data_IF_264757146983
#
_entry.id   IF_264757146983
#
_cell.length_a   1.000
_cell.length_b   1.000
_cell.length_c   1.000
_cell.angle_alpha   90.00
_cell.angle_beta   90.00
_cell.angle_gamma   90.00
#
_symmetry.space_group_name_H-M   'P 1'
#
loop_
_entity.id
_entity.type
_entity.pdbx_description
1 polymer ?
#
# COMPACT_ATOMS: atom_id res chain seq x y z
N UNK A 1 -40.09 -7.31 -19.17
CA UNK A 1 -38.77 -8.05 -18.38
C UNK A 1 -37.76 -7.23 -17.75
N UNK A 2 -36.80 -7.57 -17.09
CA UNK A 2 -35.81 -6.79 -16.92
C UNK A 2 -34.53 -7.34 -17.52
N UNK A 3 -34.03 -6.34 -18.67
CA UNK A 3 -32.79 -7.12 -19.08
C UNK A 3 -31.42 -7.47 -17.94
N UNK A 4 -30.86 -8.49 -17.92
CA UNK A 4 -30.21 -9.19 -16.73
C UNK A 4 -28.32 -8.34 -17.41
N UNK A 5 -28.58 -8.24 -18.95
CA UNK A 5 -27.36 -7.81 -19.39
C UNK A 5 -27.04 -6.82 -18.80
N UNK A 6 -28.00 -6.02 -19.33
CA UNK A 6 -28.13 -4.40 -18.86
C UNK A 6 -27.88 -4.13 -17.68
N UNK A 7 -28.54 -4.74 -17.06
CA UNK A 7 -28.37 -4.69 -15.14
C UNK A 7 -26.97 -4.87 -14.96
N UNK A 8 -26.14 -5.73 -15.07
CA UNK A 8 -24.93 -6.48 -15.01
C UNK A 8 -24.23 -5.04 -15.83
N UNK A 9 -24.21 -4.38 -16.66
CA UNK A 9 -23.72 -3.44 -16.83
C UNK A 9 -23.88 -2.24 -16.24
N UNK A 10 -24.68 -1.53 -15.63
CA UNK A 10 -25.37 -0.78 -15.26
C UNK A 10 -24.09 -1.07 -13.73
N UNK A 11 -24.35 -2.13 -12.59
CA UNK A 11 -23.81 -2.14 -11.54
C UNK A 11 -22.48 -2.03 -12.43
N UNK A 12 -21.54 -2.48 -12.86
CA UNK A 12 -20.14 -2.64 -13.67
C UNK A 12 -19.62 -1.12 -13.63
N UNK A 13 -20.48 -0.42 -14.44
CA UNK A 13 -20.32 1.32 -14.46
C UNK A 13 -20.55 1.80 -13.11
N UNK A 14 -21.91 1.59 -12.09
CA UNK A 14 -21.90 2.18 -11.21
C UNK A 14 -20.46 2.00 -10.09
N UNK A 15 -20.18 0.67 -10.02
CA UNK A 15 -18.61 0.26 -9.10
C UNK A 15 -16.79 0.53 -9.67
N UNK A 16 -17.09 0.88 -11.28
CA UNK A 16 -16.22 1.26 -11.72
C UNK A 16 -15.61 3.04 -11.61
N UNK A 17 -16.62 3.81 -11.16
CA UNK A 17 -17.16 5.20 -11.44
C UNK A 17 -16.97 5.47 -9.55
N UNK A 18 -17.24 4.91 -9.24
CA UNK A 18 -17.48 5.41 -7.34
C UNK A 18 -16.30 4.34 -6.58
N UNK A 19 -16.05 3.43 -7.36
CA UNK A 19 -15.03 2.78 -6.58
C UNK A 19 -15.63 1.29 -5.72
N UNK A 20 -15.37 1.06 -4.70
CA UNK A 20 -15.53 -0.10 -3.72
C UNK A 20 -16.64 0.30 -3.39
N UNK A 21 -18.39 -0.14 -3.03
CA UNK A 21 -19.59 0.08 -3.13
C UNK A 21 -20.33 -1.20 -2.37
N UNK A 22 -21.02 -0.36 -1.58
CA UNK A 22 -21.75 -1.65 -0.57
C UNK A 22 -23.25 -2.07 -1.56
N UNK A 23 -23.76 -3.16 -1.10
CA UNK A 23 -24.90 -4.00 -1.81
C UNK A 23 -26.05 -2.75 -2.11
N UNK A 24 -26.06 -2.26 -0.28
CA UNK A 24 -27.03 -1.54 -0.26
C UNK A 24 -26.99 0.18 -0.81
N UNK A 25 -25.86 0.23 -1.38
CA UNK A 25 -26.02 1.54 -2.32
C UNK A 25 -25.93 1.25 -3.81
N UNK A 26 -25.90 -0.01 -4.03
CA UNK A 26 -26.10 -0.22 -5.80
C UNK A 26 -27.57 -0.35 -5.58
N UNK A 27 -28.84 -1.03 -4.68
CA UNK A 27 -29.45 -1.12 -4.61
C UNK A 27 -30.89 0.34 -4.63
N UNK A 28 -30.08 0.98 -4.24
CA UNK A 28 -30.65 2.16 -3.88
C UNK A 28 -30.54 3.04 -5.31
N UNK A 29 -29.35 2.86 -5.82
CA UNK A 29 -29.11 3.31 -7.38
C UNK A 29 -29.96 2.52 -8.06
N UNK A 30 -30.39 1.45 -8.37
CA UNK A 30 -31.43 0.82 -9.36
C UNK A 30 -32.45 0.90 -8.84
N UNK A 31 -32.69 1.78 -7.44
CA UNK A 31 -34.31 1.59 -7.17
C UNK A 31 -35.09 -0.04 -7.22
N UNK A 32 -34.10 -0.80 -6.55
CA UNK A 32 -34.39 -2.17 -6.35
C UNK A 32 -33.75 -2.85 -4.78
N UNK A 33 -35.07 -4.17 -4.74
CA UNK A 33 -34.38 -4.97 -3.19
C UNK A 33 -33.08 -5.18 -3.32
N UNK A 34 -32.31 -4.98 -2.00
CA UNK A 34 -31.04 -5.21 -1.65
C UNK A 34 -30.99 -6.33 -1.95
N UNK A 35 -31.49 -7.92 -1.81
CA UNK A 35 -31.67 -9.08 -1.88
C UNK A 35 -30.92 -9.31 -3.38
N UNK A 36 -31.92 -8.97 -4.01
CA UNK A 36 -31.73 -8.92 -5.63
C UNK A 36 -30.37 -8.07 -6.12
N UNK A 37 -29.91 -6.83 -5.70
CA UNK A 37 -29.02 -6.53 -5.82
C UNK A 37 -27.41 -7.08 -5.43
N UNK A 38 -27.28 -7.81 -4.31
CA UNK A 38 -26.89 -8.68 -3.87
C UNK A 38 -26.59 -9.75 -4.53
N UNK A 39 -27.82 -10.68 -4.84
CA UNK A 39 -27.69 -11.98 -5.84
C UNK A 39 -26.83 -11.54 -7.42
N UNK A 40 -27.30 -10.70 -7.92
CA UNK A 40 -26.54 -9.85 -9.42
C UNK A 40 -24.81 -9.88 -8.94
N UNK A 41 -24.54 -9.33 -7.86
CA UNK A 41 -23.45 -8.83 -7.24
C UNK A 41 -22.78 -10.36 -6.67
N UNK A 42 -23.47 -11.49 -6.09
CA UNK A 42 -22.41 -12.51 -5.88
C UNK A 42 -22.27 -13.23 -7.35
N UNK A 43 -22.93 -13.02 -8.49
CA UNK A 43 -22.93 -13.63 -9.58
C UNK A 43 -22.20 -13.09 -10.35
N UNK A 44 -21.87 -11.86 -10.72
CA UNK A 44 -20.56 -10.98 -10.85
C UNK A 44 -19.27 -11.22 -10.28
N UNK A 45 -19.11 -11.52 -8.85
CA UNK A 45 -17.99 -12.44 -8.44
C UNK A 45 -17.66 -13.74 -9.17
N UNK A 46 -19.08 -14.38 -8.73
CA UNK A 46 -18.69 -15.85 -8.99
C UNK A 46 -17.76 -15.52 -11.19
N UNK A 47 -18.25 -14.65 -11.34
CA UNK A 47 -17.69 -14.45 -13.07
C UNK A 47 -16.32 -13.64 -13.04
N UNK A 48 -15.97 -13.37 -11.76
CA UNK A 48 -14.58 -12.52 -11.68
C UNK A 48 -14.74 -11.19 -12.44
N UNK A 49 -15.65 -10.92 -12.24
CA UNK A 49 -15.93 -9.60 -12.99
C UNK A 49 -16.29 -8.33 -11.99
N UNK A 50 -16.37 -8.92 -10.84
CA UNK A 50 -16.00 -8.37 -9.13
C UNK A 50 -14.85 -8.56 -8.67
N UNK A 51 -14.36 -8.10 -7.21
CA UNK A 51 -14.02 -8.35 -6.20
C UNK A 51 -14.58 -8.20 -5.06
N UNK A 52 -14.53 -8.79 -4.17
CA UNK A 52 -15.22 -9.10 -2.61
C UNK A 52 -14.38 -8.75 -1.63
N UNK A 53 -14.26 -7.53 -1.07
CA UNK A 53 -13.48 -7.13 0.61
C UNK A 53 -13.73 -8.18 1.97
N UNK A 54 -12.71 -8.72 2.14
CA UNK A 54 -12.90 -9.52 3.49
C UNK A 54 -13.08 -8.61 4.79
N UNK A 55 -12.74 -7.53 4.77
CA UNK A 55 -13.34 -6.62 5.79
C UNK A 55 -14.67 -6.03 5.33
N UNK A 56 -15.63 -6.13 6.52
CA UNK A 56 -16.69 -5.53 6.25
C UNK A 56 -17.40 -4.52 7.03
N UNK A 57 -18.32 -3.36 6.56
CA UNK A 57 -19.27 -2.33 6.95
C UNK A 57 -20.48 -2.37 7.29
N UNK A 58 -20.52 -2.57 8.20
CA UNK A 58 -21.67 -2.96 8.63
C UNK A 58 -22.74 -4.37 8.77
N UNK A 59 -21.31 -4.68 8.85
CA UNK A 59 -22.40 -6.53 8.30
C UNK A 59 -21.58 -7.23 6.74
N UNK A 60 -21.72 -5.52 6.55
CA UNK A 60 -21.61 -6.25 4.80
C UNK A 60 -19.75 -5.92 3.94
N UNK A 61 -19.86 -6.81 3.16
CA UNK A 61 -18.43 -6.63 2.56
C UNK A 61 -18.44 -5.69 1.23
N UNK A 62 -17.56 -4.98 0.82
CA UNK A 62 -17.30 -3.77 -0.20
C UNK A 62 -17.52 -4.45 -1.82
N UNK A 63 -17.54 -4.56 -2.61
CA UNK A 63 -17.93 -4.77 -3.94
C UNK A 63 -16.54 -4.00 -4.58
N UNK A 64 -15.83 -4.30 -5.92
CA UNK A 64 -14.77 -3.47 -6.14
C UNK A 64 -14.29 -4.01 -7.26
N UNK A 65 -13.53 -3.17 -8.56
CA UNK A 65 -12.46 -3.98 -9.86
C UNK A 65 -11.34 -3.86 -9.09
N UNK A 66 -10.88 -5.27 -9.63
CA UNK A 66 -9.69 -5.30 -10.35
C UNK A 66 -9.01 -3.57 -10.44
N UNK A 67 -7.86 -3.90 -9.40
CA UNK A 67 -7.02 -1.82 -10.08
C UNK A 67 -7.51 -0.76 -9.18
N UNK A 68 -8.74 -0.94 -8.20
CA UNK A 68 -9.40 -0.11 -7.11
C UNK A 68 -9.04 -0.53 -6.02
N UNK A 69 -7.61 -1.37 -5.96
CA UNK A 69 -7.08 -1.49 -3.99
C UNK A 69 -6.98 -0.71 -3.67
N UNK A 70 -6.10 0.69 -4.39
CA UNK A 70 -5.34 1.76 -3.72
C UNK A 70 -7.02 2.71 -3.24
N UNK A 71 -8.33 2.22 -3.23
CA UNK A 71 -9.66 3.13 -2.68
C UNK A 71 -9.86 2.40 -1.40
N UNK A 72 -9.37 1.02 -1.04
CA UNK A 72 -9.95 0.23 -0.32
C UNK A 72 -9.40 0.80 1.61
N UNK A 73 -8.54 1.22 1.17
CA UNK A 73 -8.14 2.74 2.56
C UNK A 73 -9.14 3.15 3.25
N UNK A 74 -10.47 3.17 2.67
CA UNK A 74 -11.91 3.83 3.06
C UNK A 74 -11.96 2.82 4.45
N UNK A 75 -11.76 1.35 4.26
CA UNK A 75 -12.13 0.16 5.58
C UNK A 75 -11.17 1.00 6.52
N UNK A 76 -9.80 1.03 6.42
CA UNK A 76 -8.79 1.26 7.55
C UNK A 76 -10.24 1.65 8.93
N UNK A 77 -10.79 2.37 8.66
CA UNK A 77 -11.58 3.34 9.85
C UNK A 77 -12.62 2.16 10.50
N UNK A 78 -12.68 0.70 9.77
CA UNK A 78 -13.76 -0.18 9.93
C UNK A 78 -13.02 -1.53 10.75
N UNK A 79 -11.59 -1.32 10.92
CA UNK A 79 -10.89 -2.34 11.14
C UNK A 79 -10.89 -2.17 12.67
N UNK A 80 -11.08 -3.37 13.69
CA UNK A 80 -10.74 -3.47 14.77
C UNK A 80 -9.04 -3.06 15.35
N UNK A 81 -9.01 -3.26 16.92
CA UNK A 81 -7.69 -1.70 17.32
C UNK A 81 -6.18 -2.41 16.78
N UNK A 82 -6.38 -3.85 16.67
CA UNK A 82 -4.96 -4.41 16.67
C UNK A 82 -4.82 -4.89 14.96
N UNK A 83 -6.03 -4.94 14.50
CA UNK A 83 -5.97 -4.73 12.90
C UNK A 83 -5.49 -3.42 12.09
N UNK A 84 -6.04 -2.18 12.77
CA UNK A 84 -5.40 -0.98 12.57
C UNK A 84 -3.81 -0.89 13.02
N UNK A 85 -3.66 -1.44 13.55
CA UNK A 85 -2.11 -1.56 14.27
C UNK A 85 -1.47 -1.97 13.21
N UNK A 86 -2.13 -3.43 13.21
CA UNK A 86 -0.79 -4.34 12.00
C UNK A 86 -1.40 -3.41 10.61
N UNK A 87 -2.03 -2.95 10.18
CA UNK A 87 -2.65 -2.26 9.15
C UNK A 87 -1.21 -1.02 8.83
N UNK A 88 -1.16 -0.28 9.81
CA UNK A 88 -0.15 1.17 9.72
C UNK A 88 1.17 0.40 10.05
N UNK A 89 1.41 -0.52 10.83
CA UNK A 89 2.58 -0.95 11.09
C UNK A 89 3.20 -1.53 9.10
N UNK A 90 2.20 -2.48 8.56
CA UNK A 90 2.63 -2.54 7.15
C UNK A 90 2.64 -2.41 5.90
N UNK A 91 1.68 -0.58 6.34
CA UNK A 91 1.47 0.36 5.45
C UNK A 91 3.12 1.06 5.26
N UNK A 92 3.76 1.62 6.86
CA UNK A 92 4.81 2.26 6.67
C UNK A 92 5.98 1.50 6.56
N UNK A 93 6.01 -0.11 6.68
CA UNK A 93 7.05 -0.98 6.38
C UNK A 93 7.27 -1.57 4.62
N UNK A 94 6.29 -1.41 4.40
CA UNK A 94 5.68 -2.30 3.01
C UNK A 94 5.79 -4.17 2.84
N UNK A 95 6.49 -4.28 4.07
CA UNK A 95 6.94 -5.95 3.91
C UNK A 95 7.35 -5.88 5.31
N UNK A 96 7.07 -6.77 6.14
CA UNK A 96 7.00 -7.48 7.47
C UNK A 96 7.08 -8.80 7.13
N UNK A 97 8.35 -9.41 8.54
CA UNK A 97 8.94 -10.51 8.42
C UNK A 97 7.99 -11.32 9.41
N UNK A 98 7.48 -12.39 9.02
CA UNK A 98 6.47 -12.90 10.75
C UNK A 98 6.59 -13.11 11.71
N UNK A 99 8.03 -13.90 11.55
CA UNK A 99 9.00 -14.40 12.71
C UNK A 99 8.99 -13.00 13.86
N UNK A 100 9.40 -11.92 13.03
CA UNK A 100 9.69 -10.69 13.77
C UNK A 100 8.48 -10.22 14.42
N UNK A 101 7.36 -9.88 14.14
CA UNK A 101 5.97 -9.36 14.39
C UNK A 101 5.70 -10.50 15.76
N UNK A 102 4.51 -9.15 16.94
CA UNK A 102 4.44 -9.59 17.90
C UNK A 102 2.61 -11.13 17.10
N UNK A 103 2.69 -11.73 18.69
CA UNK A 103 1.61 -12.82 17.89
C UNK A 103 0.62 -12.47 17.80
N UNK A 104 0.01 -10.81 18.41
CA UNK A 104 -1.01 -10.60 18.18
C UNK A 104 -1.18 -9.86 16.77
N UNK A 105 0.04 -9.24 15.90
CA UNK A 105 0.46 -8.91 15.11
C UNK A 105 0.30 -9.47 13.87
N UNK A 106 0.61 -10.65 13.94
CA UNK A 106 0.75 -11.79 13.25
C UNK A 106 -0.74 -12.45 13.15
N UNK A 107 -1.86 -12.94 13.53
CA UNK A 107 -3.26 -12.39 13.63
C UNK A 107 -3.65 -11.63 12.75
N UNK A 108 -3.52 -10.40 13.34
CA UNK A 108 -4.14 -9.33 12.69
C UNK A 108 -3.88 -9.50 11.26
N UNK A 109 -2.54 -9.47 10.77
CA UNK A 109 -2.23 -9.64 9.46
C UNK A 109 -2.85 -10.38 8.57
N UNK A 110 -3.14 -11.74 9.29
CA UNK A 110 -3.74 -13.09 8.71
C UNK A 110 -5.19 -12.21 8.67
N UNK A 111 -5.92 -11.99 9.35
CA UNK A 111 -7.63 -10.92 8.83
C UNK A 111 -7.22 -9.86 7.94
N UNK A 112 -6.45 -9.16 8.05
CA UNK A 112 -6.93 -8.20 7.23
C UNK A 112 -6.05 -8.45 5.95
N UNK A 113 -6.59 -9.31 5.13
CA UNK A 113 -6.54 -10.09 3.80
C UNK A 113 -6.62 -8.81 2.47
N UNK A 114 -7.69 -7.83 2.46
CA UNK A 114 -7.57 -6.80 1.55
C UNK A 114 -6.04 -6.18 1.51
N UNK A 115 -5.43 -5.86 2.62
CA UNK A 115 -4.17 -5.33 2.52
C UNK A 115 -2.68 -5.62 2.40
N UNK A 116 -2.66 -7.42 3.41
CA UNK A 116 -2.35 -7.90 3.29
C UNK A 116 -1.75 -9.02 2.80
N UNK A 117 -0.69 -9.37 1.98
CA UNK A 117 -0.48 -10.61 0.93
C UNK A 117 0.98 -11.44 1.68
N UNK A 118 0.45 -12.81 1.64
CA UNK A 118 1.90 -13.47 2.36
C UNK A 118 2.05 -14.16 1.28
N UNK A 119 3.83 -13.84 1.31
CA UNK A 119 4.57 -14.64 0.48
C UNK A 119 5.99 -14.96 1.26
N UNK A 120 6.40 -16.08 0.26
CA UNK A 120 7.58 -17.03 1.13
C UNK A 120 8.80 -16.28 0.15
N UNK A 121 10.29 -16.46 1.00
CA UNK A 121 10.95 -16.13 0.59
C UNK A 121 12.44 -16.94 1.36
N UNK A 122 13.41 -17.26 0.93
CA UNK A 122 14.05 -18.22 1.17
C UNK A 122 13.09 -19.36 2.49
N UNK A 123 12.41 -19.74 2.16
CA UNK A 123 11.51 -20.14 3.36
C UNK A 123 10.93 -19.48 4.62
N UNK A 124 11.13 -18.36 4.63
CA UNK A 124 10.84 -17.75 5.82
C UNK A 124 9.61 -16.84 5.32
N UNK A 125 8.54 -16.50 5.99
CA UNK A 125 7.10 -15.79 6.05
C UNK A 125 7.15 -14.52 5.92
N UNK A 126 6.48 -13.61 5.10
CA UNK A 126 6.66 -12.16 5.11
C UNK A 126 5.17 -12.01 4.64
N UNK A 127 4.70 -10.57 4.96
CA UNK A 127 3.39 -10.29 4.66
C UNK A 127 4.06 -8.52 3.77
N UNK A 128 3.89 -8.64 3.01
CA UNK A 128 3.58 -7.74 1.93
C UNK A 128 2.45 -6.57 1.79
N UNK A 129 3.11 -5.17 1.87
CA UNK A 129 1.78 -4.47 1.73
C UNK A 129 0.78 -4.77 0.49
N UNK A 130 -0.11 -4.53 0.39
CA UNK A 130 -1.26 -5.23 -0.91
C UNK A 130 -0.92 -4.49 -2.49
N UNK A 131 -0.37 -2.81 -2.30
CA UNK A 131 0.20 -2.55 -3.65
C UNK A 131 1.77 -2.54 -3.70
N UNK A 132 2.61 -2.91 -3.45
CA UNK A 132 3.47 -3.53 -2.90
C UNK A 132 4.07 -4.47 -4.54
N UNK A 133 4.69 -4.08 -5.28
CA UNK A 133 5.06 -5.49 -6.25
C UNK A 133 5.83 -6.38 -5.86
N UNK A 134 5.45 -8.06 -6.20
CA UNK A 134 6.23 -8.63 -5.56
C UNK A 134 8.16 -8.71 -5.70
N UNK A 135 7.96 -8.47 -7.00
CA UNK A 135 9.95 -8.60 -7.40
C UNK A 135 10.33 -7.38 -6.19
N UNK A 136 9.43 -6.11 -5.99
CA UNK A 136 9.89 -4.67 -5.39
C UNK A 136 10.22 -5.80 -3.79
N UNK A 137 8.92 -6.56 -3.07
CA UNK A 137 9.41 -7.11 -2.14
C UNK A 137 10.43 -7.90 -2.02
N UNK A 138 10.98 -9.06 -3.21
CA UNK A 138 11.91 -9.55 -2.68
C UNK A 138 13.23 -8.91 -2.81
N UNK A 139 13.36 -7.52 -3.87
CA UNK A 139 14.66 -6.86 -3.87
C UNK A 139 14.57 -6.12 -2.13
N UNK A 140 13.63 -5.93 -1.80
CA UNK A 140 13.84 -4.92 -0.17
C UNK A 140 14.44 -5.91 0.53
N UNK A 141 13.67 -7.46 0.90
CA UNK A 141 14.38 -8.13 1.33
C UNK A 141 16.01 -8.95 1.15
N UNK A 142 15.82 -9.49 0.06
CA UNK A 142 17.78 -9.70 -0.17
C UNK A 142 17.93 -8.83 -0.51
N UNK A 143 18.26 -7.47 -0.75
CA UNK A 143 19.02 -6.38 -1.43
C UNK A 143 19.03 -6.91 -2.71
N UNK A 144 19.85 -5.59 -3.27
CA UNK A 144 20.07 -5.66 -4.57
C UNK A 144 20.74 -6.37 -4.97
N UNK A 145 20.07 -7.60 -5.93
CA UNK A 145 20.78 -8.63 -6.67
C UNK A 145 21.98 -8.01 -7.76
N UNK A 146 23.57 -7.48 -6.94
CA UNK A 146 24.09 -7.46 -8.34
C UNK A 146 24.40 -8.11 -9.16
N UNK A 147 23.73 -7.47 -10.14
CA UNK A 147 24.44 -8.86 -11.74
C UNK A 147 25.09 -8.87 -11.72
N UNK A 148 25.78 -10.22 -11.79
CA UNK A 148 27.25 -10.54 -11.82
C UNK A 148 27.21 -10.09 -13.69
N UNK A 149 27.65 -9.28 -13.75
CA UNK A 149 28.55 -9.05 -15.13
C UNK A 149 29.34 -9.89 -15.58
N UNK A 150 29.25 -11.21 -16.05
CA UNK A 150 29.94 -11.76 -16.58
C UNK A 150 30.22 -10.94 -17.53
N UNK A 151 31.72 -10.58 -17.60
CA UNK A 151 32.66 -9.98 -18.30
C UNK A 151 33.14 -10.66 -19.04
N UNK A 152 32.78 -11.30 -20.16
CA UNK A 152 33.29 -11.73 -21.04
C UNK A 152 34.72 -10.97 -21.63
N UNK A 153 35.54 -10.82 -21.23
CA UNK A 153 36.52 -10.46 -21.60
C UNK A 153 37.56 -11.03 -22.58
N UNK A 154 37.21 -10.55 -24.10
CA UNK A 154 38.44 -11.79 -24.66
C UNK A 154 39.70 -11.45 -24.55
N UNK A 155 40.46 -12.69 -24.63
CA UNK A 155 42.21 -12.64 -24.29
C UNK A 155 42.54 -11.86 -25.94
N UNK A 156 43.20 -10.68 -25.70
CA UNK A 156 43.80 -10.02 -26.32
C UNK A 156 45.05 -10.17 -26.26
N UNK A 157 46.67 -10.76 -26.23
CA UNK A 157 47.56 -10.83 -26.18
C UNK A 157 48.00 -9.31 -26.20
N UNK A 158 48.51 -8.57 -25.06
CA UNK A 158 49.60 -7.30 -25.21
C UNK A 158 50.78 -7.46 -24.01
N UNK A 159 52.29 -7.78 -24.74
CA UNK A 159 53.70 -7.61 -24.06
C UNK A 159 53.73 -6.54 -23.08
N UNK A 160 54.12 -6.36 -22.37
CA UNK A 160 54.56 -5.53 -21.71
C UNK A 160 55.67 -4.57 -21.00
N UNK A 161 55.11 -3.19 -21.30
CA UNK A 161 56.01 -2.00 -21.47
C UNK A 161 56.01 -1.33 -20.25
N UNK A 162 57.43 -1.76 -19.65
CA UNK A 162 57.76 -0.69 -18.25
C UNK A 162 57.81 0.89 -18.67
N UNK A 163 57.49 1.85 -17.90
CA UNK A 163 57.77 3.06 -17.40
C UNK A 163 56.82 3.79 -16.00
N UNK A 164 57.71 3.55 -14.73
CA UNK A 164 57.90 4.46 -14.12
C UNK A 164 56.74 5.32 -13.40
N UNK A 165 57.07 5.32 -12.14
CA UNK A 165 56.39 6.17 -10.60
C UNK A 165 56.13 7.15 -11.35
N UNK A 166 54.55 7.24 -10.86
CA UNK A 166 55.10 9.07 -10.39
C UNK A 166 53.75 8.83 -8.94
N UNK A 167 54.63 8.78 -8.51
CA UNK A 167 53.21 9.26 -6.48
C UNK A 167 52.84 10.40 -6.80
N UNK A 168 51.33 10.51 -7.00
CA UNK A 168 50.24 11.81 -6.28
C UNK A 168 49.72 11.21 -5.26
N UNK A 169 50.27 11.58 -4.15
CA UNK A 169 49.43 11.57 -2.95
C UNK A 169 48.14 12.35 -3.01
N UNK A 170 47.18 11.28 -3.02
CA UNK A 170 45.59 11.77 -3.09
C UNK A 170 44.98 11.92 -1.43
N UNK A 171 44.74 12.87 -0.92
CA UNK A 171 44.42 13.40 0.57
C UNK A 171 43.00 13.24 0.50
N UNK A 172 42.70 11.59 1.34
CA UNK A 172 41.32 11.84 1.58
C UNK A 172 40.70 13.10 2.88
N UNK A 173 40.29 13.80 1.61
CA UNK A 173 38.92 14.75 3.26
C UNK A 173 37.98 13.76 3.32
N UNK A 174 37.68 14.21 4.54
CA UNK A 174 37.16 13.62 5.56
C UNK A 174 35.49 13.72 5.13
N UNK A 175 34.47 13.16 5.76
CA UNK A 175 33.13 13.60 5.11
C UNK A 175 32.65 15.12 6.13
N UNK A 176 32.48 15.53 5.27
CA UNK A 176 31.23 16.57 5.79
C UNK A 176 30.16 15.80 6.59
N UNK A 177 30.14 16.90 8.02
CA UNK A 177 29.67 16.74 8.95
C UNK A 177 27.48 17.24 8.93
N UNK A 178 26.93 16.23 8.87
CA UNK A 178 25.83 16.25 8.53
C UNK A 178 24.97 17.33 9.78
N UNK A 179 25.28 18.60 9.23
CA UNK A 179 24.62 19.62 10.64
C UNK A 179 23.04 18.88 10.93
N UNK A 180 22.81 19.13 11.96
CA UNK A 180 21.38 18.91 12.93
C UNK A 180 20.50 19.61 12.25
N UNK A 181 19.70 19.04 11.93
CA UNK A 181 18.50 19.41 11.47
C UNK A 181 17.34 20.41 12.47
N UNK A 182 17.17 22.01 12.25
CA UNK A 182 16.43 22.35 13.58
C UNK A 182 15.75 22.01 14.27
N UNK A 183 15.60 21.80 15.64
CA UNK A 183 14.61 21.99 16.28
C UNK A 183 13.62 23.09 16.12
N UNK A 184 12.51 22.47 15.71
CA UNK A 184 11.24 23.30 15.57
C UNK A 184 10.56 23.23 17.14
N UNK A 185 11.34 24.78 17.81
CA UNK A 185 10.91 24.96 19.43
C UNK A 185 9.05 24.56 19.00
N UNK A 186 8.56 23.82 20.18
CA UNK A 186 7.34 23.07 19.99
C UNK A 186 6.57 24.90 20.53
N UNK A 187 7.49 25.71 21.06
CA UNK A 187 6.42 27.08 21.61
C UNK A 187 5.75 27.62 19.93
N UNK A 188 7.04 27.69 19.19
CA UNK A 188 6.67 28.26 17.38
C UNK A 188 5.03 27.57 16.84
N UNK A 189 5.58 26.12 16.92
CA UNK A 189 4.22 25.51 16.52
C UNK A 189 2.78 25.84 17.77
N UNK A 190 2.48 26.01 18.35
CA UNK A 190 1.92 26.30 19.71
C UNK A 190 1.41 28.01 19.05
N UNK A 191 2.39 28.97 19.14
CA UNK A 191 1.72 30.33 18.72
C UNK A 191 1.29 30.03 17.31
N UNK A 192 1.68 29.44 16.09
CA UNK A 192 0.92 29.49 15.05
C UNK A 192 -0.72 28.74 15.18
N UNK A 193 -0.66 27.46 15.94
CA UNK A 193 -1.76 27.20 16.24
C UNK A 193 -3.21 28.73 16.77
N UNK A 194 -2.04 29.24 18.24
CA UNK A 194 -2.99 29.89 18.74
C UNK A 194 -3.69 31.04 17.73
N UNK A 195 -3.22 31.58 16.76
CA UNK A 195 -3.09 32.65 15.69
C UNK A 195 -4.17 32.16 14.67
N UNK A 196 -3.82 30.74 14.26
CA UNK A 196 -5.68 30.35 13.84
C UNK A 196 -6.13 30.36 14.41
N UNK A 197 -6.79 29.84 15.48
CA UNK A 197 -8.13 29.46 16.32
C UNK A 197 -8.18 30.98 16.82
N UNK A 198 -7.80 32.24 16.79
CA UNK A 198 -7.98 33.63 16.68
C UNK A 198 -8.77 34.25 15.15
N UNK A 199 -8.20 33.83 14.14
CA UNK A 199 -9.06 33.88 13.01
C UNK A 199 -10.02 33.54 12.99
N UNK A 200 -10.02 32.63 13.53
CA UNK A 200 -11.61 31.55 13.18
C UNK A 200 -12.42 32.36 13.94
N UNK A 201 -12.04 33.49 14.88
CA UNK A 201 -13.11 33.32 16.28
C UNK A 201 -13.90 34.96 15.31
N UNK A 202 -13.38 35.27 15.03
CA UNK A 202 -13.65 36.82 14.01
C UNK A 202 -15.17 36.97 13.11
N UNK A 203 -15.63 35.86 12.42
CA UNK A 203 -16.79 35.50 11.59
C UNK A 203 -18.02 34.64 12.17
N UNK A 204 -18.45 34.78 13.03
CA UNK A 204 -19.39 34.55 14.39
C UNK A 204 -19.83 35.74 15.03
N UNK A 205 -20.15 36.91 14.56
CA UNK A 205 -20.86 37.65 15.43
C UNK A 205 -21.57 38.89 13.91
N UNK A 206 -22.30 38.66 12.80
CA UNK A 206 -23.91 39.44 12.87
C UNK A 206 -24.59 38.64 12.07
#
# INVERSE_FOLDING_TARGET
MVDVNKLRDTILNIVRTEGPVLPVAISRKLGSDTYFAGAVLSQLVANKSLMITSAKVGGSPLYYIKGQENRLDKLYNYLPGKEKEAYEKLRINQVLKDSECEPAIRVALRSIKDFSRAMQINGELYWRWHLTAEEETKTMVEGPKVAEIKERVPLGTIEPQKHSEIHKKVEIQRPLEITKKAEVKLDDFLNLVVNSLKLKKINVTE
#
